data_IF_901977268641
#
_entry.id   IF_901977268641
#
_cell.length_a   1.000
_cell.length_b   1.000
_cell.length_c   1.000
_cell.angle_alpha   90.00
_cell.angle_beta   90.00
_cell.angle_gamma   90.00
#
_symmetry.space_group_name_H-M   'P 1'
#
loop_
_entity.id
_entity.type
_entity.pdbx_description
1 polymer ?
#
# COMPACT_ATOMS: atom_id res chain seq x y z
N UNK A 1 10.82 11.69 -7.91
CA UNK A 1 10.52 11.20 -6.75
C UNK A 1 9.16 11.49 -6.71
N UNK A 2 8.57 10.08 -6.22
CA UNK A 2 7.43 10.50 -6.03
C UNK A 2 7.17 10.18 -4.13
N UNK A 3 6.37 11.54 -3.44
CA UNK A 3 6.28 11.71 -2.09
C UNK A 3 5.05 11.64 -1.89
N UNK A 4 4.40 11.11 -0.69
CA UNK A 4 3.20 10.98 -0.26
C UNK A 4 2.94 11.20 1.51
N UNK A 5 1.90 11.69 1.82
CA UNK A 5 1.51 11.61 3.06
C UNK A 5 0.37 10.96 3.44
N UNK A 6 0.47 10.68 5.08
CA UNK A 6 -0.57 9.69 5.33
C UNK A 6 -0.87 9.58 7.12
N UNK A 7 -1.92 9.20 7.57
CA UNK A 7 -2.23 9.50 9.02
C UNK A 7 -0.80 8.59 9.78
N UNK A 8 -0.35 9.34 10.43
CA UNK A 8 1.07 8.44 10.90
C UNK A 8 0.48 8.23 12.70
N UNK A 9 -0.45 8.41 12.99
CA UNK A 9 -1.41 8.45 14.24
C UNK A 9 -2.19 7.03 13.80
N UNK A 10 -2.60 7.16 12.63
CA UNK A 10 -4.20 5.56 12.45
C UNK A 10 -2.78 4.74 12.02
N UNK A 11 -2.25 4.51 11.09
CA UNK A 11 -0.88 3.32 10.58
C UNK A 11 0.88 3.92 10.72
N UNK A 12 1.54 3.09 10.64
CA UNK A 12 2.83 3.31 9.75
C UNK A 12 2.62 2.59 8.26
N UNK A 13 3.09 3.30 7.52
CA UNK A 13 3.97 2.65 6.20
C UNK A 13 5.32 2.46 6.16
N UNK A 14 6.08 1.42 5.67
CA UNK A 14 7.59 1.10 5.52
C UNK A 14 8.09 0.74 4.42
N UNK A 15 8.92 1.49 3.60
CA UNK A 15 9.13 1.19 2.78
C UNK A 15 10.61 0.47 2.48
N UNK A 16 10.61 -0.97 1.99
CA UNK A 16 12.15 -1.40 1.49
C UNK A 16 12.30 -1.85 0.05
N UNK A 17 13.73 -1.52 -0.49
CA UNK A 17 13.68 -1.64 -1.46
C UNK A 17 14.10 -2.59 -1.82
N UNK A 18 13.91 -3.84 -2.66
CA UNK A 18 14.42 -5.13 -2.79
C UNK A 18 14.59 -5.56 -4.23
N UNK A 19 15.45 -5.32 -5.34
CA UNK A 19 16.40 -5.66 -5.60
C UNK A 19 15.20 -4.81 -6.70
N UNK A 20 14.33 -5.79 -8.09
CA UNK A 20 13.10 -5.48 -8.79
C UNK A 20 11.78 -4.93 -8.03
N UNK A 21 11.55 -5.19 -7.00
CA UNK A 21 10.79 -5.16 -6.04
C UNK A 21 10.53 -3.91 -4.36
N UNK A 22 9.79 -3.77 -4.76
CA UNK A 22 9.49 -3.01 -3.66
C UNK A 22 7.85 -3.15 -2.15
N UNK A 23 8.91 -3.69 -1.17
CA UNK A 23 8.13 -3.98 0.05
C UNK A 23 7.53 -2.83 0.95
N UNK A 24 6.33 -2.75 0.77
CA UNK A 24 5.98 -1.75 1.75
C UNK A 24 4.69 -2.83 3.04
N UNK A 25 5.37 -2.68 4.35
CA UNK A 25 5.18 -3.06 5.48
C UNK A 25 4.09 -1.92 6.01
N UNK A 26 2.81 -1.92 6.52
CA UNK A 26 2.00 -1.56 6.68
C UNK A 26 1.40 -2.17 8.02
N UNK A 27 1.13 -0.98 8.71
CA UNK A 27 0.74 -1.36 10.23
C UNK A 27 -0.32 -0.60 11.31
N UNK A 28 -1.63 -1.28 11.79
CA UNK A 28 -2.29 -0.39 12.45
C UNK A 28 -2.05 0.13 14.05
N UNK A 29 -2.10 1.22 14.05
CA UNK A 29 -1.61 1.47 15.88
C UNK A 29 -3.19 1.10 16.57
N UNK A 30 -4.06 0.93 15.95
CA UNK A 30 -5.50 0.63 16.55
C UNK A 30 -6.21 0.11 15.38
N UNK A 31 -7.21 -1.00 15.94
CA UNK A 31 -8.49 -1.91 14.68
C UNK A 31 -8.89 -0.40 14.01
N UNK A 32 -9.26 -0.57 13.10
CA UNK A 32 -9.79 0.38 11.92
C UNK A 32 -10.49 0.01 11.08
N UNK A 33 -12.06 -0.16 11.25
CA UNK A 33 -12.66 -1.12 10.07
C UNK A 33 -13.02 -0.11 8.70
N UNK A 34 -12.12 0.95 8.66
CA UNK A 34 -12.05 1.66 7.02
C UNK A 34 -10.90 1.58 7.03
N UNK A 35 -9.78 1.58 7.27
CA UNK A 35 -8.63 0.88 6.80
C UNK A 35 -8.52 -0.39 6.57
N UNK A 36 -8.96 -1.59 7.37
CA UNK A 36 -9.34 -2.94 7.07
C UNK A 36 -10.05 -2.88 5.19
N UNK A 37 -11.47 -2.43 5.45
CA UNK A 37 -12.09 -2.69 3.98
C UNK A 37 -11.03 -2.09 3.12
N UNK A 38 -10.32 -0.91 3.17
CA UNK A 38 -9.42 0.00 2.57
C UNK A 38 -8.39 -1.44 2.17
N UNK A 39 -7.78 -1.78 2.50
CA UNK A 39 -6.88 -2.48 2.48
C UNK A 39 -7.30 -3.90 1.83
N UNK A 40 -8.74 -4.32 2.18
CA UNK A 40 -9.15 -5.18 1.07
C UNK A 40 -9.79 -4.90 -0.03
N UNK A 41 -9.98 -4.10 -0.09
CA UNK A 41 -10.21 -3.55 -2.01
C UNK A 41 -9.46 -3.02 -2.55
N UNK A 42 -8.08 -2.72 -2.11
CA UNK A 42 -6.42 -2.71 -2.79
C UNK A 42 -6.36 -4.08 -3.48
N UNK A 43 -6.60 -4.82 -2.35
CA UNK A 43 -6.31 -6.45 -2.40
C UNK A 43 -7.11 -7.21 -3.62
N UNK A 44 -8.39 -7.17 -3.61
CA UNK A 44 -9.46 -7.19 -4.40
C UNK A 44 -8.99 -6.67 -6.06
N UNK A 45 -8.77 -5.21 -5.90
CA UNK A 45 -8.38 -4.56 -7.46
C UNK A 45 -7.14 -5.10 -8.08
N UNK A 46 -6.20 -6.27 -6.98
CA UNK A 46 -4.58 -6.16 -7.82
C UNK A 46 -4.89 -7.86 -8.21
N UNK A 47 -5.70 -8.80 -7.33
CA UNK A 47 -6.23 -10.13 -7.52
C UNK A 47 -6.82 -9.90 -8.74
N UNK A 48 -7.95 -8.81 -8.70
CA UNK A 48 -8.61 -9.40 -10.34
C UNK A 48 -8.02 -8.65 -11.51
N UNK A 49 -7.28 -8.36 -11.51
CA UNK A 49 -6.21 -7.56 -12.61
C UNK A 49 -5.62 -8.25 -13.46
N UNK A 50 -5.92 -8.94 -14.74
CA UNK A 50 -5.21 -9.90 -14.85
C UNK A 50 -3.49 -9.30 -15.94
N UNK A 51 -3.83 -8.04 -15.89
CA UNK A 51 -2.60 -6.78 -15.91
C UNK A 51 -1.45 -6.02 -14.85
N UNK A 52 -1.85 -6.44 -13.84
CA UNK A 52 -1.51 -6.37 -12.45
C UNK A 52 -0.73 -7.48 -11.65
N UNK A 53 -0.82 -8.38 -12.14
CA UNK A 53 -0.33 -9.65 -11.25
C UNK A 53 0.56 -9.45 -10.50
N UNK A 54 1.44 -8.36 -10.59
CA UNK A 54 2.82 -8.26 -9.69
C UNK A 54 2.77 -7.70 -8.59
N UNK A 55 1.63 -7.80 -8.14
CA UNK A 55 1.96 -7.33 -6.53
C UNK A 55 1.08 -8.28 -5.78
N UNK A 56 1.75 -9.01 -4.69
CA UNK A 56 1.81 -9.69 -3.71
C UNK A 56 1.35 -9.23 -2.25
N UNK A 57 0.25 -9.99 -2.04
CA UNK A 57 -0.50 -9.50 -0.39
C UNK A 57 -0.12 -10.18 0.81
N UNK A 58 0.15 -10.53 1.57
CA UNK A 58 0.10 -10.97 3.00
C UNK A 58 0.29 -10.11 4.19
N UNK A 59 -1.52 -10.78 5.05
CA UNK A 59 -1.82 -9.99 6.09
C UNK A 59 -0.94 -11.47 7.38
N UNK A 60 -0.58 -10.35 8.30
CA UNK A 60 0.17 -11.14 9.46
C UNK A 60 -0.78 -10.57 10.84
N UNK A 61 -0.19 -11.36 11.78
CA UNK A 61 -1.10 -10.96 13.09
C UNK A 61 -1.12 -9.86 13.65
N UNK A 62 -1.51 -8.57 14.14
CA UNK A 62 -1.43 -7.30 15.07
C UNK A 62 -1.70 -6.66 13.49
N UNK A 63 -3.09 -7.09 12.81
CA UNK A 63 -3.29 -5.89 11.74
C UNK A 63 -1.73 -5.15 10.73
N UNK A 64 -0.95 -5.99 10.50
CA UNK A 64 0.07 -5.56 9.94
C UNK A 64 -0.07 -6.13 8.58
N UNK A 65 -0.04 -5.88 7.21
CA UNK A 65 -0.05 -6.31 5.81
C UNK A 65 1.18 -5.78 5.48
N UNK A 66 1.42 -6.79 4.47
CA UNK A 66 2.99 -6.72 3.80
C UNK A 66 2.51 -6.83 2.41
N UNK A 67 2.96 -5.93 1.78
CA UNK A 67 2.61 -5.88 0.28
C UNK A 67 4.05 -6.04 -0.66
N UNK A 68 4.12 -6.68 -1.72
CA UNK A 68 5.47 -7.12 -2.62
C UNK A 68 5.19 -6.54 -3.66
N UNK A 69 5.41 -5.08 -4.12
CA UNK A 69 5.29 -4.45 -5.17
C UNK A 69 6.19 -4.42 -6.38
N UNK A 70 6.65 -4.96 -7.48
CA UNK A 70 6.92 -4.81 -8.57
C UNK A 70 7.53 -3.35 -8.88
N UNK A 71 8.94 -3.18 -8.96
CA UNK A 71 9.42 -1.53 -9.91
C UNK A 71 8.35 -0.85 -10.50
N UNK A 72 7.73 -1.51 -11.75
CA UNK A 72 7.15 -1.03 -12.64
C UNK A 72 5.78 -0.78 -12.16
N UNK A 73 5.06 -1.09 -11.20
CA UNK A 73 3.77 -0.36 -10.41
C UNK A 73 4.00 -0.20 -9.03
N UNK A 74 5.36 0.39 -8.95
CA UNK A 74 5.20 1.70 -7.44
C UNK A 74 3.96 2.60 -7.46
N UNK A 75 4.23 3.06 -8.75
CA UNK A 75 2.95 4.49 -8.80
C UNK A 75 1.29 3.88 -8.71
N UNK A 76 1.35 2.98 -9.45
CA UNK A 76 0.47 2.48 -9.75
C UNK A 76 -0.48 1.92 -7.93
N UNK A 77 0.10 0.90 -7.57
CA UNK A 77 -0.07 0.63 -6.35
C UNK A 77 -0.05 2.08 -5.19
N UNK A 78 0.32 3.50 -5.12
CA UNK A 78 0.41 4.58 -4.39
C UNK A 78 -0.63 5.01 -4.97
N UNK A 79 -0.74 5.23 -5.59
CA UNK A 79 -2.08 5.95 -6.29
C UNK A 79 -3.24 5.09 -5.44
N UNK A 80 -2.74 3.97 -5.45
CA UNK A 80 -4.68 3.24 -5.15
C UNK A 80 -4.74 2.79 -3.61
N UNK A 81 -3.88 3.23 -2.82
CA UNK A 81 -3.66 3.46 -1.65
C UNK A 81 -4.16 4.84 -1.42
N UNK A 82 -4.00 5.57 -2.35
CA UNK A 82 -4.82 7.23 -2.32
C UNK A 82 -6.24 7.49 -2.98
N UNK A 83 -6.25 6.42 -3.65
CA UNK A 83 -7.63 6.33 -3.85
C UNK A 83 -8.59 5.75 -2.56
N UNK A 84 -8.32 4.89 -1.75
CA UNK A 84 -8.60 4.44 -0.65
C UNK A 84 -8.42 5.25 0.75
N UNK A 85 -7.87 6.11 0.59
CA UNK A 85 -7.30 7.29 1.36
C UNK A 85 -6.82 7.02 2.30
N UNK A 86 -5.80 5.77 1.92
CA UNK A 86 -4.74 4.97 3.18
C UNK A 86 -3.81 6.21 2.97
N UNK A 87 -3.73 6.76 1.67
CA UNK A 87 -2.68 7.95 1.37
C UNK A 87 -3.92 8.95 1.17
N UNK A 88 -3.35 10.15 2.14
CA UNK A 88 -3.86 11.79 2.08
C UNK A 88 -3.19 12.70 1.13
N UNK A 89 -2.29 12.38 0.55
CA UNK A 89 -1.73 13.60 -0.52
C UNK A 89 -0.39 12.48 -0.91
N UNK A 90 -0.26 13.28 -2.66
CA UNK A 90 0.92 12.64 -3.23
C UNK A 90 1.45 14.05 -4.15
N UNK A 91 2.78 13.36 -4.33
CA UNK A 91 3.38 14.90 -5.16
C UNK A 91 4.64 14.23 -6.02
N UNK A 92 4.92 14.24 -7.47
CA UNK A 92 6.01 14.45 -7.68
C UNK A 92 7.42 15.43 -7.50
N UNK A 93 8.54 15.32 -7.08
CA UNK A 93 8.91 16.01 -6.76
C UNK A 93 9.71 16.36 -8.89
N UNK A 94 9.69 17.65 -8.64
CA UNK A 94 10.04 18.62 -9.21
C UNK A 94 11.63 19.06 -10.24
#
# INVERSE_FOLDING_TARGET
MLYYEYDRELLTIEEQSNGQDVEFRMKLHRPDAGVEKAVKRIRDYFDDNDVITDVLFYAHEDAEYQWIVRHDFYEDFVISLFRHRLVQRMAWEQ
#
